data_IF_792246367648
#
_entry.id   IF_792246367648
#
_cell.length_a   1.000
_cell.length_b   1.000
_cell.length_c   1.000
_cell.angle_alpha   90.00
_cell.angle_beta   90.00
_cell.angle_gamma   90.00
#
_symmetry.space_group_name_H-M   'P 1'
#
loop_
_entity.id
_entity.type
_entity.pdbx_description
1 polymer ?
#
# COMPACT_ATOMS: atom_id res chain seq x y z
N UNK A 1 -15.08 6.67 47.81
CA UNK A 1 -13.55 5.82 47.72
C UNK A 1 -13.95 5.03 46.30
N UNK A 2 -12.92 5.10 45.15
CA UNK A 2 -13.03 4.50 44.15
C UNK A 2 -13.00 3.21 44.49
N UNK A 3 -13.69 2.03 43.93
CA UNK A 3 -13.04 0.55 44.06
C UNK A 3 -12.01 0.16 43.17
N UNK A 4 -10.59 0.23 44.53
CA UNK A 4 -9.43 0.89 44.39
C UNK A 4 -8.67 -0.77 43.56
N UNK A 5 -8.99 -1.45 42.66
CA UNK A 5 -8.33 -2.66 42.37
C UNK A 5 -8.77 -3.22 41.14
N UNK A 6 -8.63 -3.32 40.04
CA UNK A 6 -8.83 -3.88 38.56
C UNK A 6 -7.85 -4.80 38.99
N UNK A 7 -7.47 -5.64 39.63
CA UNK A 7 -6.18 -6.66 40.09
C UNK A 7 -6.80 -7.51 41.20
N UNK A 8 -7.73 -7.32 41.51
CA UNK A 8 -8.80 -8.15 42.51
C UNK A 8 -10.26 -8.07 42.21
N UNK A 9 -10.46 -7.96 41.29
CA UNK A 9 -11.86 -7.40 40.39
C UNK A 9 -12.44 -8.96 40.73
N UNK A 10 -12.20 -9.55 40.48
CA UNK A 10 -13.21 -10.83 40.43
C UNK A 10 -13.81 -11.38 42.19
N UNK A 11 -12.90 -11.11 42.87
CA UNK A 11 -13.19 -11.40 44.62
C UNK A 11 -13.71 -10.99 45.23
N UNK A 12 -13.35 -9.51 45.00
CA UNK A 12 -13.72 -8.77 46.21
C UNK A 12 -15.68 -7.67 45.74
N UNK A 13 -16.10 -7.84 44.67
CA UNK A 13 -16.89 -7.58 44.33
C UNK A 13 -17.99 -8.94 44.59
N UNK A 14 -18.13 -10.27 45.29
CA UNK A 14 -18.63 -11.11 45.82
C UNK A 14 -18.81 -10.96 47.24
N UNK A 15 -18.27 -10.63 47.84
CA UNK A 15 -18.26 -10.64 49.38
C UNK A 15 -18.57 -9.54 50.08
N UNK A 16 -18.46 -8.40 49.42
CA UNK A 16 -19.05 -6.83 49.98
C UNK A 16 -19.76 -6.48 49.27
N UNK A 17 -20.96 -6.46 49.71
CA UNK A 17 -22.36 -5.87 49.23
C UNK A 17 -22.17 -4.13 50.02
N UNK A 18 -21.33 -3.50 48.90
CA UNK A 18 -21.49 -2.09 49.05
C UNK A 18 -22.57 -1.26 48.15
N UNK A 19 -23.29 -0.65 48.74
CA UNK A 19 -24.57 -0.14 47.86
C UNK A 19 -23.97 0.91 46.80
N UNK A 20 -22.55 1.44 47.44
CA UNK A 20 -22.09 2.23 46.06
C UNK A 20 -21.39 1.66 44.91
N UNK A 21 -20.72 0.46 45.30
CA UNK A 21 -20.38 -0.13 44.16
C UNK A 21 -21.51 -0.69 42.57
N UNK A 22 -21.25 0.43 42.46
CA UNK A 22 -22.17 0.19 40.85
C UNK A 22 -21.45 -0.47 39.32
N UNK A 23 -21.56 -1.82 39.75
CA UNK A 23 -21.23 -3.06 38.90
C UNK A 23 -21.95 -3.07 37.97
N UNK A 24 -22.98 -2.11 37.68
CA UNK A 24 -23.79 -2.32 36.86
C UNK A 24 -23.44 -1.19 35.63
N UNK A 25 -22.73 -0.58 35.65
CA UNK A 25 -21.92 0.06 34.83
C UNK A 25 -20.82 -0.20 33.58
N UNK A 26 -20.41 -0.96 33.96
CA UNK A 26 -20.19 -2.54 33.41
C UNK A 26 -20.83 -2.29 31.95
N UNK A 27 -21.88 -2.78 32.00
CA UNK A 27 -22.53 -3.40 30.54
C UNK A 27 -22.50 -2.25 29.60
N UNK A 28 -22.23 -0.83 29.66
CA UNK A 28 -22.40 0.33 29.16
C UNK A 28 -21.25 0.57 28.76
N UNK A 29 -20.39 0.38 28.90
CA UNK A 29 -18.72 0.29 28.10
C UNK A 29 -18.66 -0.56 27.23
N UNK A 30 -19.19 -1.42 27.39
CA UNK A 30 -19.30 -2.51 26.37
C UNK A 30 -20.20 -2.22 24.96
N UNK A 31 -21.28 -1.20 25.18
CA UNK A 31 -21.72 -0.65 24.09
C UNK A 31 -21.00 0.17 23.10
N UNK A 32 -19.71 0.98 23.54
CA UNK A 32 -19.37 1.57 22.68
C UNK A 32 -17.90 0.89 22.32
N UNK A 33 -18.04 -0.51 23.13
CA UNK A 33 -16.50 -1.05 22.26
C UNK A 33 -16.51 -1.53 20.92
N UNK A 34 -17.87 -1.86 20.01
CA UNK A 34 -17.69 -2.39 18.87
C UNK A 34 -17.50 -1.60 18.11
N UNK A 35 -18.16 -0.10 18.63
CA UNK A 35 -18.02 1.08 18.06
C UNK A 35 -16.66 1.33 17.55
N UNK A 36 -15.99 1.77 18.92
CA UNK A 36 -14.45 1.88 18.96
C UNK A 36 -13.67 0.73 17.93
N UNK A 37 -14.07 -0.25 18.28
CA UNK A 37 -13.36 -1.60 17.36
C UNK A 37 -12.93 -1.03 15.40
N UNK A 38 -14.56 -0.91 14.91
CA UNK A 38 -14.98 -1.00 14.23
C UNK A 38 -14.34 0.60 13.48
N UNK A 39 -14.65 1.63 14.03
CA UNK A 39 -13.71 2.98 13.69
C UNK A 39 -11.89 2.78 13.84
N UNK A 40 -11.38 1.66 14.42
CA UNK A 40 -10.06 1.58 14.65
C UNK A 40 -9.85 0.87 13.36
N UNK A 41 -10.32 -0.29 13.35
CA UNK A 41 -10.57 -0.99 11.88
C UNK A 41 -10.62 -0.15 10.87
N UNK A 42 -11.50 0.83 10.43
CA UNK A 42 -11.97 1.84 9.53
C UNK A 42 -10.26 2.74 8.90
N UNK A 43 -9.95 3.17 10.88
CA UNK A 43 -8.45 4.23 10.59
C UNK A 43 -7.18 2.97 10.22
N UNK A 44 -7.57 1.75 10.44
CA UNK A 44 -6.41 1.08 10.24
C UNK A 44 -6.49 0.93 8.37
N UNK A 45 -7.57 0.80 8.09
CA UNK A 45 -7.55 0.33 6.67
C UNK A 45 -7.37 1.80 5.72
N UNK A 46 -7.70 2.96 6.47
CA UNK A 46 -7.37 4.41 5.82
C UNK A 46 -5.61 4.45 5.96
N UNK A 47 -5.25 3.97 6.97
CA UNK A 47 -3.67 4.13 7.20
C UNK A 47 -2.78 3.10 6.01
N UNK A 48 -3.26 2.00 5.70
CA UNK A 48 -2.91 1.13 4.37
C UNK A 48 -3.23 1.82 3.40
N UNK A 49 -3.41 2.99 3.28
CA UNK A 49 -3.22 3.29 1.88
C UNK A 49 -2.08 3.82 1.87
N UNK A 50 -1.39 3.12 0.86
CA UNK A 50 0.26 3.22 -0.01
C UNK A 50 0.50 4.72 -0.49
N UNK A 51 1.54 5.51 0.26
CA UNK A 51 1.07 6.42 -0.56
C UNK A 51 2.08 5.91 -2.31
N UNK A 52 1.09 5.83 -3.09
CA UNK A 52 2.09 5.74 -4.25
C UNK A 52 2.78 7.15 -4.95
N UNK A 53 3.68 6.68 -4.45
CA UNK A 53 4.69 7.32 -5.23
C UNK A 53 4.99 7.49 -6.55
N UNK A 54 5.01 8.96 -7.12
CA UNK A 54 5.04 9.01 -8.57
C UNK A 54 7.26 9.51 -8.97
N UNK A 55 7.42 8.82 -10.30
CA UNK A 55 8.75 8.92 -10.37
C UNK A 55 8.75 9.61 -11.81
N UNK A 56 9.64 10.08 -12.42
CA UNK A 56 10.11 10.59 -13.53
C UNK A 56 11.19 9.86 -14.35
N UNK A 57 10.56 9.36 -15.31
CA UNK A 57 12.03 8.80 -16.71
C UNK A 57 11.43 9.51 -17.96
N UNK A 58 12.96 9.23 -18.29
CA UNK A 58 12.94 9.76 -19.77
C UNK A 58 12.61 8.54 -20.90
N UNK A 59 11.29 8.69 -21.82
CA UNK A 59 11.22 7.81 -22.89
C UNK A 59 11.76 8.70 -23.92
N UNK A 60 12.64 8.20 -25.20
CA UNK A 60 12.46 8.69 -26.12
C UNK A 60 13.12 10.37 -26.06
N UNK A 61 13.82 10.70 -24.87
CA UNK A 61 13.86 12.21 -24.86
C UNK A 61 13.06 13.22 -24.37
N UNK A 62 11.67 12.12 -23.75
CA UNK A 62 10.52 13.12 -23.53
C UNK A 62 9.95 12.61 -21.73
N UNK A 63 10.15 13.27 -21.07
CA UNK A 63 10.07 13.15 -19.59
C UNK A 63 8.94 12.55 -19.39
N UNK A 64 8.83 11.18 -18.75
CA UNK A 64 7.26 11.11 -18.28
C UNK A 64 7.23 10.80 -16.84
N UNK A 65 5.92 11.03 -15.85
CA UNK A 65 6.01 10.23 -15.04
C UNK A 65 5.19 9.19 -14.66
N UNK A 66 5.52 8.48 -14.18
CA UNK A 66 5.04 7.15 -13.83
C UNK A 66 4.96 6.90 -12.14
N UNK A 67 4.46 5.34 -11.91
CA UNK A 67 3.99 4.86 -10.65
C UNK A 67 5.55 4.28 -10.46
N UNK A 68 6.22 4.48 -8.81
CA UNK A 68 7.57 4.15 -8.59
C UNK A 68 6.94 2.63 -8.72
N UNK A 69 8.04 1.60 -8.78
CA UNK A 69 8.10 0.24 -9.38
C UNK A 69 7.21 -0.68 -10.41
N UNK A 70 6.81 0.43 -11.10
CA UNK A 70 6.10 0.25 -12.62
C UNK A 70 6.57 -0.43 -13.16
N UNK A 71 6.32 -1.74 -13.63
CA UNK A 71 7.44 -3.12 -14.35
C UNK A 71 7.26 -2.17 -16.01
N UNK A 72 8.17 -2.45 -16.66
CA UNK A 72 8.63 -1.86 -18.35
C UNK A 72 7.48 -2.48 -19.14
N UNK A 73 7.27 -3.59 -18.77
CA UNK A 73 5.85 -4.00 -19.73
C UNK A 73 4.84 -3.71 -19.61
N UNK A 74 4.53 -3.03 -18.39
CA UNK A 74 2.61 -2.48 -18.11
C UNK A 74 3.21 -1.12 -18.93
N UNK A 75 4.18 0.11 -18.95
CA UNK A 75 4.58 1.00 -19.36
C UNK A 75 4.60 1.07 -20.63
N UNK A 76 5.43 -0.47 -21.64
CA UNK A 76 5.00 -0.31 -22.84
C UNK A 76 3.63 -0.73 -23.37
N UNK A 77 2.75 -1.40 -22.78
CA UNK A 77 1.35 -1.68 -23.00
C UNK A 77 0.60 -0.51 -23.00
N UNK A 78 1.01 0.92 -22.07
CA UNK A 78 0.36 1.83 -22.07
C UNK A 78 0.85 2.71 -23.33
N UNK A 79 1.96 2.37 -23.73
CA UNK A 79 2.11 3.06 -24.99
C UNK A 79 1.66 2.43 -26.17
N UNK A 80 0.68 1.61 -26.22
CA UNK A 80 0.43 0.77 -27.11
C UNK A 80 1.62 -0.27 -28.52
N UNK A 81 2.90 -0.25 -28.02
CA UNK A 81 3.96 -0.47 -28.03
C UNK A 81 4.13 -2.26 -28.62
N UNK A 82 3.87 -2.42 -30.08
CA UNK A 82 4.42 -3.82 -30.14
C UNK A 82 5.74 -4.41 -29.94
N UNK A 83 5.96 -5.19 -28.70
CA UNK A 83 6.92 -5.99 -28.52
C UNK A 83 7.95 -6.85 -29.15
N UNK A 84 7.10 -7.09 -30.56
CA UNK A 84 7.81 -8.06 -31.34
C UNK A 84 8.52 -7.40 -32.66
N UNK A 85 8.11 -5.76 -32.79
CA UNK A 85 9.06 -5.14 -33.85
C UNK A 85 10.09 -4.12 -32.82
N UNK A 86 10.00 -4.14 -31.85
CA UNK A 86 10.98 -3.00 -31.45
C UNK A 86 12.02 -3.41 -30.44
N UNK A 87 13.29 -2.81 -30.56
CA UNK A 87 14.44 -3.18 -29.44
C UNK A 87 14.16 -1.58 -28.33
N UNK A 88 14.25 -2.19 -27.13
CA UNK A 88 13.92 -1.53 -25.68
C UNK A 88 15.53 -1.32 -25.42
N UNK A 89 15.73 -0.20 -24.99
CA UNK A 89 17.00 0.01 -24.34
C UNK A 89 17.27 0.93 -22.83
N UNK A 90 17.83 0.84 -22.02
CA UNK A 90 17.15 1.02 -20.88
C UNK A 90 18.59 1.32 -20.20
N UNK A 91 18.83 2.54 -20.12
CA UNK A 91 20.47 3.03 -19.38
C UNK A 91 21.39 3.05 -20.01
N UNK A 92 21.19 2.61 -21.93
CA UNK A 92 22.50 2.66 -22.82
C UNK A 92 22.68 1.23 -22.85
N UNK A 93 21.70 0.25 -22.51
CA UNK A 93 21.82 -1.17 -22.17
C UNK A 93 20.36 -2.08 -22.98
N UNK A 94 21.13 -2.78 -23.83
CA UNK A 94 19.47 -3.13 -24.67
C UNK A 94 18.91 -4.19 -24.20
N UNK A 95 17.43 -4.50 -23.48
CA UNK A 95 17.13 -5.30 -22.92
C UNK A 95 16.71 -5.99 -23.77
N UNK A 96 16.77 -7.73 -23.42
CA UNK A 96 16.02 -9.10 -23.56
C UNK A 96 14.59 -8.94 -23.18
N UNK A 97 13.96 -9.20 -24.83
CA UNK A 97 12.13 -9.29 -24.62
C UNK A 97 11.79 -10.00 -23.02
N UNK A 98 12.52 -11.73 -22.96
CA UNK A 98 12.63 -12.32 -21.79
C UNK A 98 12.58 -11.41 -20.34
N UNK A 99 13.22 -10.23 -20.51
CA UNK A 99 13.29 -9.76 -19.08
C UNK A 99 12.71 -8.54 -18.80
N UNK A 100 11.98 -8.05 -19.71
CA UNK A 100 10.89 -6.65 -19.55
C UNK A 100 10.05 -6.85 -18.69
N UNK A 101 9.42 -8.25 -18.70
CA UNK A 101 8.21 -8.56 -17.47
C UNK A 101 9.09 -8.38 -15.97
N UNK A 102 10.21 -8.43 -15.63
CA UNK A 102 10.96 -8.65 -14.36
C UNK A 102 11.58 -7.32 -13.92
N UNK A 103 11.66 -6.49 -15.01
CA UNK A 103 12.57 -5.28 -15.05
C UNK A 103 11.37 -4.26 -14.41
N UNK A 104 11.82 -3.84 -13.20
CA UNK A 104 11.38 -2.59 -12.39
C UNK A 104 11.92 -1.33 -12.61
N UNK A 105 11.35 0.00 -13.36
CA UNK A 105 11.57 1.12 -13.49
C UNK A 105 11.82 2.30 -12.16
N UNK A 106 12.87 2.58 -12.19
CA UNK A 106 13.71 3.53 -10.81
C UNK A 106 13.53 4.93 -11.72
N UNK A 107 13.80 6.27 -10.31
CA UNK A 107 13.84 7.07 -11.06
C UNK A 107 15.15 7.62 -11.61
N UNK A 108 14.38 8.76 -12.33
CA UNK A 108 15.41 8.74 -13.78
C UNK A 108 15.82 7.88 -14.62
N UNK A 109 15.19 6.73 -14.62
CA UNK A 109 15.75 5.82 -15.94
C UNK A 109 15.38 6.54 -17.06
N UNK A 110 16.56 5.83 -18.08
CA UNK A 110 16.24 6.72 -19.38
C UNK A 110 16.43 5.29 -20.61
N UNK A 111 15.20 5.47 -20.76
CA UNK A 111 14.28 4.45 -21.92
C UNK A 111 14.39 4.87 -23.22
N UNK A 112 14.91 3.92 -24.28
CA UNK A 112 14.90 4.06 -25.62
C UNK A 112 14.55 3.07 -26.10
N UNK A 113 12.75 3.43 -27.50
CA UNK A 113 12.52 2.66 -27.86
C UNK A 113 12.70 2.98 -29.39
N UNK A 114 13.10 2.06 -29.92
CA UNK A 114 13.88 1.73 -31.34
C UNK A 114 12.71 0.77 -32.41
N UNK A 115 11.96 1.69 -33.21
CA UNK A 115 11.34 0.09 -34.17
C UNK A 115 12.01 -0.09 -35.28
N UNK A 116 11.89 -1.70 -35.25
CA UNK A 116 12.39 -2.19 -36.59
C UNK A 116 11.38 -1.87 -37.72
N UNK A 117 11.91 -1.03 -38.08
CA UNK A 117 11.66 -0.49 -39.74
C UNK A 117 12.12 -1.93 -40.78
N UNK A 118 11.29 -2.96 -40.53
CA UNK A 118 11.70 -4.06 -41.74
C UNK A 118 11.81 -3.86 -43.13
N UNK A 119 12.98 -3.44 -43.24
CA UNK A 119 13.56 -3.19 -45.02
C UNK A 119 13.31 -4.67 -45.69
N UNK A 120 12.33 -5.05 -46.06
CA UNK A 120 12.55 -6.26 -47.02
C UNK A 120 12.93 -5.82 -48.12
#
# INVERSE_FOLDING_TARGET
>A
MSCPFLEQFSLSCSKVVDPYCDCSLSPNRLRFGPLIIIILLFIQHLYTMKKIKKIKIEINGKIKTIYENSKLSELLKQLKIPLNKVAIELNEEIIDKKKINKLKLKKNDKIEIVHFIGGG
#
